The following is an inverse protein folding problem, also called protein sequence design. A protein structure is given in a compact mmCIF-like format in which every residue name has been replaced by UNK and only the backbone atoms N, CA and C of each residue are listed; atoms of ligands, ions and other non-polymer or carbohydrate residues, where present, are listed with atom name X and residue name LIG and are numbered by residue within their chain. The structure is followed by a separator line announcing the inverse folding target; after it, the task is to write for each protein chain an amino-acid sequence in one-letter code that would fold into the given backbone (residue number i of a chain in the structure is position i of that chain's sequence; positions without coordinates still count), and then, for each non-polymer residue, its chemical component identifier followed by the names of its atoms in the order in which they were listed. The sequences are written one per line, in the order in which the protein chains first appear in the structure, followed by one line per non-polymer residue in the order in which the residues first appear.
data_IF_424890207030
#
_entry.id   IF_424890207030
#
_cell.length_a   1.000
_cell.length_b   1.000
_cell.length_c   1.000
_cell.angle_alpha   90.00
_cell.angle_beta   90.00
_cell.angle_gamma   90.00
#
_symmetry.space_group_name_H-M   'P 1'
#
loop_
_entity.id
_entity.type
_entity.pdbx_description
1 polymer ?
#
# COMPACT_ATOMS: atom_id res chain seq x y z
N UNK A 1 -1.47 -3.23 7.76
CA UNK A 1 -2.49 -3.27 8.69
C UNK A 1 -3.76 -3.84 8.47
N UNK A 2 -4.15 -4.37 9.01
CA UNK A 2 -5.40 -5.27 9.01
C UNK A 2 -5.91 -4.87 9.92
N UNK A 3 -7.80 -4.31 9.35
CA UNK A 3 -8.37 -3.98 9.88
C UNK A 3 -9.77 -4.42 10.01
N UNK A 4 -10.43 -5.29 11.13
CA UNK A 4 -11.39 -6.09 10.77
C UNK A 4 -12.19 -6.69 12.10
N UNK A 5 -13.36 -7.14 12.18
CA UNK A 5 -13.74 -7.37 13.54
C UNK A 5 -13.09 -8.73 13.83
N UNK A 6 -12.83 -9.41 12.80
CA UNK A 6 -12.53 -11.15 13.12
C UNK A 6 -10.87 -10.91 12.91
N UNK A 7 -10.03 -10.16 13.45
CA UNK A 7 -8.08 -10.36 12.80
C UNK A 7 -7.74 -11.39 12.93
N UNK A 8 -8.05 -12.64 13.42
CA UNK A 8 -7.23 -13.43 13.44
C UNK A 8 -7.93 -14.71 12.86
N UNK A 9 -8.82 -14.30 12.29
CA UNK A 9 -10.15 -15.49 11.58
C UNK A 9 -10.66 -14.94 10.17
N UNK A 10 -10.16 -15.87 9.10
CA UNK A 10 -11.29 -15.19 7.94
C UNK A 10 -12.63 -15.78 7.83
N UNK A 11 -13.40 -15.12 7.25
CA UNK A 11 -14.48 -15.01 7.63
C UNK A 11 -15.15 -15.44 6.25
N UNK A 12 -15.66 -16.41 5.88
CA UNK A 12 -16.51 -16.44 4.27
C UNK A 12 -17.17 -15.61 3.94
N UNK A 13 -17.26 -14.75 3.08
CA UNK A 13 -18.01 -14.15 2.30
C UNK A 13 -18.23 -12.83 2.83
N UNK A 14 -17.45 -12.69 3.79
CA UNK A 14 -16.29 -10.67 4.06
C UNK A 14 -15.62 -10.57 3.09
N UNK A 15 -15.83 -9.37 2.20
CA UNK A 15 -15.37 -9.04 0.97
C UNK A 15 -13.94 -8.29 1.39
N UNK A 16 -12.90 -8.51 1.15
CA UNK A 16 -11.36 -8.29 1.31
C UNK A 16 -11.30 -6.90 0.52
N UNK A 17 -10.52 -6.16 1.07
CA UNK A 17 -9.89 -4.43 0.50
C UNK A 17 -8.86 -4.49 0.76
N UNK A 18 -8.28 -3.70 -0.22
CA UNK A 18 -6.66 -2.91 -0.03
C UNK A 18 -6.69 -1.46 -0.32
N UNK A 19 -5.75 -0.80 0.21
CA UNK A 19 -5.28 0.22 -0.05
C UNK A 19 -3.60 -0.03 -0.17
N UNK A 20 -2.95 0.78 -1.21
CA UNK A 20 -1.29 0.89 -1.21
C UNK A 20 -1.14 2.25 -1.68
N UNK A 21 -0.21 2.95 -0.74
CA UNK A 21 0.12 4.47 -1.02
C UNK A 21 1.79 4.00 -1.12
N UNK A 22 2.16 5.31 -1.70
CA UNK A 22 3.77 5.49 -1.69
C UNK A 22 4.32 4.63 -2.52
N UNK A 23 4.16 3.75 -3.67
CA UNK A 23 4.87 3.34 -4.66
C UNK A 23 6.16 3.93 -5.24
N UNK A 24 5.61 5.52 -5.49
CA UNK A 24 6.37 6.23 -5.69
C UNK A 24 7.10 6.65 -4.53
N UNK A 25 8.61 6.64 -4.15
CA UNK A 25 8.71 7.42 -2.57
C UNK A 25 8.73 9.03 -2.35
N UNK A 26 8.61 9.50 -3.18
CA UNK A 26 8.47 11.59 -3.30
C UNK A 26 6.91 11.54 -3.38
N UNK A 27 6.05 10.84 -3.30
CA UNK A 27 4.61 10.91 -3.56
C UNK A 27 4.14 10.50 -2.24
N UNK A 28 4.74 11.17 -1.33
CA UNK A 28 4.57 11.30 0.48
C UNK A 28 2.91 11.46 0.42
N UNK A 29 2.21 11.94 -0.05
CA UNK A 29 0.76 12.12 0.44
C UNK A 29 -0.26 11.50 0.92
N UNK A 30 -0.20 10.32 0.17
CA UNK A 30 -0.77 8.99 -0.09
C UNK A 30 -0.26 8.18 1.03
N UNK A 31 0.88 8.39 1.59
CA UNK A 31 1.59 7.57 2.98
C UNK A 31 0.75 8.25 3.67
N UNK A 32 0.35 9.30 3.87
CA UNK A 32 0.24 9.99 5.79
C UNK A 32 -1.40 10.02 5.67
N UNK A 33 -2.34 10.09 4.32
CA UNK A 33 -3.22 9.53 4.23
C UNK A 33 -4.14 8.23 4.56
N UNK A 34 -3.10 7.39 4.21
CA UNK A 34 -3.32 6.56 4.74
C UNK A 34 -3.43 6.06 6.14
N UNK A 35 -2.30 6.58 7.06
CA UNK A 35 -1.67 6.54 8.15
C UNK A 35 -3.08 7.32 9.06
N UNK A 36 -3.78 8.52 8.40
CA UNK A 36 -4.62 8.89 9.32
C UNK A 36 -6.02 8.00 8.71
N UNK A 37 -5.98 7.77 7.63
CA UNK A 37 -7.40 6.66 8.09
C UNK A 37 -7.12 5.22 8.26
N UNK A 38 -6.16 4.77 8.94
CA UNK A 38 -6.27 3.88 9.90
C UNK A 38 -6.32 4.26 11.54
N UNK A 39 -6.20 5.68 11.42
CA UNK A 39 -6.53 6.36 12.63
C UNK A 39 -7.83 6.57 12.69
N UNK A 40 -8.64 7.40 12.07
CA UNK A 40 -9.86 7.20 11.49
C UNK A 40 -11.05 6.02 12.10
N UNK A 41 -10.14 4.87 11.42
CA UNK A 41 -11.10 3.85 11.28
C UNK A 41 -11.05 3.51 13.03
N UNK A 42 -10.07 3.24 13.28
CA UNK A 42 -9.88 2.79 14.85
C UNK A 42 -10.66 3.99 15.75
N UNK A 43 -10.67 5.20 15.76
CA UNK A 43 -10.89 6.09 16.74
C UNK A 43 -12.60 6.29 16.54
N UNK A 44 -13.05 5.90 15.17
CA UNK A 44 -14.75 5.78 14.90
C UNK A 44 -15.42 4.88 15.38
N UNK A 45 -14.82 3.75 14.97
CA UNK A 45 -15.26 2.37 15.33
C UNK A 45 -16.33 2.48 16.75
N UNK A 46 -17.87 2.09 16.71
CA UNK A 46 -18.11 2.08 18.13
C UNK A 46 -19.04 3.06 17.63
N UNK A 47 -18.58 4.57 17.14
CA UNK A 47 -18.86 5.86 17.75
C UNK A 47 -19.67 6.29 16.45
N UNK A 48 -19.09 6.05 15.10
CA UNK A 48 -19.75 6.40 13.57
C UNK A 48 -20.10 5.17 13.33
N UNK A 49 -21.84 5.46 12.78
CA UNK A 49 -22.62 4.12 12.39
C UNK A 49 -21.65 4.01 11.29
N UNK A 50 -21.29 4.41 10.42
CA UNK A 50 -21.31 4.38 8.93
C UNK A 50 -19.24 3.56 9.18
N UNK A 51 -18.91 4.35 9.47
CA UNK A 51 -17.35 3.49 10.24
C UNK A 51 -17.14 2.22 10.91
N UNK A 52 -18.63 1.93 11.76
CA UNK A 52 -18.77 0.67 11.95
C UNK A 52 -19.54 -0.07 11.16
N UNK A 53 -20.22 0.25 10.36
CA UNK A 53 -20.32 -0.82 9.62
C UNK A 53 -19.52 -0.98 8.40
N UNK A 54 -18.78 0.28 8.00
CA UNK A 54 -17.91 -0.52 6.80
C UNK A 54 -16.52 -1.52 7.41
N UNK A 55 -16.06 -1.29 8.92
CA UNK A 55 -15.21 -2.24 9.52
C UNK A 55 -15.99 -3.93 10.04
N UNK A 56 -17.43 -3.43 9.84
CA UNK A 56 -18.23 -4.81 10.31
C UNK A 56 -18.36 -6.00 9.05
N UNK A 57 -18.37 -5.05 7.65
CA UNK A 57 -18.34 -5.72 6.75
C UNK A 57 -17.36 -6.25 6.33
N UNK A 58 -16.50 -5.71 5.65
CA UNK A 58 -15.12 -5.01 5.04
C UNK A 58 -14.08 -5.67 5.79
N UNK A 59 -12.99 -6.59 4.97
CA UNK A 59 -11.59 -6.96 5.76
C UNK A 59 -10.39 -6.05 5.07
N UNK A 60 -10.41 -4.89 5.91
CA UNK A 60 -9.54 -3.72 5.09
C UNK A 60 -7.85 -4.28 5.24
N UNK A 61 -6.91 -3.93 4.57
CA UNK A 61 -5.72 -3.81 4.23
C UNK A 61 -5.35 -2.63 3.94
N UNK A 62 -3.84 -2.11 4.94
CA UNK A 62 -3.96 -0.72 4.89
C UNK A 62 -2.18 -0.87 4.38
N UNK A 63 -1.66 -0.51 3.22
CA UNK A 63 -0.24 -0.39 2.98
C UNK A 63 0.24 0.71 3.10
N UNK A 64 0.69 1.34 4.02
CA UNK A 64 0.90 3.08 4.01
C UNK A 64 1.91 3.33 2.38
N UNK A 65 2.90 2.91 2.84
CA UNK A 65 4.37 2.62 1.76
C UNK A 65 4.82 1.44 1.32
N UNK A 66 4.55 1.26 0.07
CA UNK A 66 5.28 0.29 -0.49
C UNK A 66 6.88 0.85 -0.85
N UNK A 67 7.39 1.67 -1.09
CA UNK A 67 8.63 2.16 -1.41
C UNK A 67 9.22 2.53 0.14
N UNK A 68 9.39 2.52 1.04
CA UNK A 68 10.00 3.24 1.53
C UNK A 68 11.27 3.60 1.67
N UNK A 69 12.10 2.86 0.86
CA UNK A 69 13.48 3.11 0.68
C UNK A 69 13.48 4.70 -0.06
N UNK A 70 12.66 5.12 -1.11
CA UNK A 70 12.44 6.05 -1.71
C UNK A 70 12.19 6.92 -1.31
N UNK A 71 11.25 6.84 -0.50
CA UNK A 71 10.67 7.87 0.46
C UNK A 71 11.67 8.57 1.28
N UNK A 72 12.34 7.84 1.89
CA UNK A 72 13.83 8.01 2.68
C UNK A 72 14.51 8.86 1.79
N UNK A 73 14.76 8.90 0.47
CA UNK A 73 16.31 9.70 -0.18
C UNK A 73 14.98 11.02 -0.77
N UNK A 74 13.50 10.69 -0.67
CA UNK A 74 13.00 12.19 -0.91
C UNK A 74 13.19 13.33 -0.40
N UNK A 75 13.09 14.77 -0.80
CA UNK A 75 13.47 15.99 -0.31
C UNK A 75 11.47 16.64 0.04
N UNK A 76 11.80 16.52 1.89
CA UNK A 76 10.22 17.67 1.41
C UNK A 76 10.17 18.68 1.20
N UNK A 77 9.05 19.17 0.23
CA UNK A 77 8.84 20.69 -0.36
C UNK A 77 9.37 20.49 -1.78
N UNK A 78 9.88 18.67 -2.19
CA UNK A 78 9.93 19.03 -3.77
C UNK A 78 8.40 18.11 -4.35
N UNK A 79 7.95 19.35 -5.35
CA UNK A 79 6.92 19.60 -5.91
C UNK A 79 7.22 18.64 -7.04
N UNK A 80 8.12 18.43 -7.47
CA UNK A 80 8.66 18.54 -9.11
C UNK A 80 9.33 17.39 -9.35
N UNK A 81 9.65 16.47 -8.03
CA UNK A 81 10.04 15.17 -8.33
C UNK A 81 11.74 15.43 -9.38
N UNK A 82 12.12 16.87 -8.46
CA UNK A 82 13.74 16.66 -8.95
C UNK A 82 14.86 16.05 -8.19
N UNK A 83 14.62 15.67 -7.20
CA UNK A 83 15.18 14.89 -5.84
C UNK A 83 14.67 13.84 -6.85
N UNK A 84 16.10 12.59 -6.15
CA UNK A 84 16.07 11.09 -5.81
C UNK A 84 15.16 10.72 -5.10
N UNK A 85 13.97 9.94 -5.30
CA UNK A 85 13.27 9.19 -4.57
C UNK A 85 12.04 8.76 -4.83
N UNK A 86 11.27 9.18 -5.69
CA UNK A 86 10.71 7.89 -6.97
C UNK A 86 10.78 6.64 -6.82
N UNK A 87 12.31 6.31 -7.06
CA UNK A 87 12.19 4.44 -7.38
C UNK A 87 12.88 3.57 -6.00
N UNK A 88 12.63 2.55 -6.20
CA UNK A 88 13.44 1.60 -5.13
C UNK A 88 14.80 1.96 -5.39
N UNK A 89 15.39 0.82 -3.92
CA UNK A 89 16.55 1.05 -4.12
C UNK A 89 17.28 0.77 -4.95
N UNK A 90 17.20 0.46 -5.77
CA UNK A 90 18.33 -0.21 -7.19
C UNK A 90 17.65 0.70 -8.14
N UNK A 91 16.98 1.71 -8.14
CA UNK A 91 16.58 2.48 -9.27
C UNK A 91 15.35 1.68 -10.24
N UNK A 92 14.87 1.46 -10.21
CA UNK A 92 13.64 0.73 -11.00
C UNK A 92 12.17 1.76 -10.13
N UNK A 93 11.83 2.16 -11.00
CA UNK A 93 9.85 2.29 -11.30
C UNK A 93 9.29 1.09 -10.97
N UNK A 94 8.89 1.08 -9.86
CA UNK A 94 8.09 -0.29 -9.22
C UNK A 94 6.80 -0.54 -10.31
N UNK A 95 6.17 0.68 -10.19
CA UNK A 95 5.11 1.29 -10.75
C UNK A 95 4.34 0.20 -12.37
N UNK A 96 6.15 0.47 -12.76
CA UNK A 96 6.55 -0.41 -14.24
C UNK A 96 7.07 -1.59 -14.13
N UNK A 97 7.55 -1.78 -13.13
CA UNK A 97 7.93 -3.54 -12.53
C UNK A 97 6.99 -4.65 -12.59
N UNK A 98 5.66 -4.51 -12.71
CA UNK A 98 4.74 -5.56 -12.33
C UNK A 98 5.04 -6.01 -14.15
N UNK A 99 4.46 -7.58 -14.12
CA UNK A 99 4.12 -8.35 -15.39
C UNK A 99 2.52 -7.46 -16.40
N UNK A 100 3.62 -7.35 -17.40
CA UNK A 100 2.29 -6.53 -18.22
C UNK A 100 1.86 -7.46 -19.33
N UNK A 101 1.02 -7.30 -19.59
CA UNK A 101 0.08 -8.38 -21.13
C UNK A 101 0.86 -8.52 -21.84
N UNK A 102 1.67 -7.20 -22.75
CA UNK A 102 1.89 -7.40 -24.20
C UNK A 102 3.82 -7.09 -23.83
N UNK A 103 4.24 -6.88 -22.71
CA UNK A 103 5.41 -6.85 -22.81
C UNK A 103 6.04 -8.57 -22.10
N UNK A 104 6.84 -8.91 -22.26
CA UNK A 104 7.68 -10.20 -21.50
C UNK A 104 8.05 -9.41 -20.25
N UNK A 105 8.05 -10.03 -18.85
CA UNK A 105 8.53 -10.07 -17.98
C UNK A 105 9.84 -10.20 -17.62
N UNK A 106 10.50 -9.16 -17.27
CA UNK A 106 12.37 -9.08 -17.08
C UNK A 106 12.10 -8.86 -15.75
N UNK A 107 12.18 -8.79 -14.61
CA UNK A 107 12.56 -7.86 -13.56
C UNK A 107 12.54 -9.42 -12.89
N UNK A 108 14.07 -8.91 -11.84
CA UNK A 108 14.26 -10.48 -10.96
C UNK A 108 13.64 -10.07 -9.67
N UNK A 109 13.28 -10.41 -8.98
CA UNK A 109 12.63 -10.59 -7.27
C UNK A 109 14.35 -10.35 -6.50
N UNK A 110 15.15 -9.37 -6.93
CA UNK A 110 16.29 -9.01 -6.68
C UNK A 110 16.27 -7.61 -6.80
N UNK A 111 16.01 -7.29 -8.31
CA UNK A 111 15.75 -6.66 -8.53
C UNK A 111 14.66 -5.12 -7.59
N UNK A 112 13.46 -5.84 -7.81
CA UNK A 112 12.19 -5.60 -7.22
C UNK A 112 11.13 -6.17 -6.16
N UNK A 113 12.53 -6.33 -5.06
CA UNK A 113 11.47 -6.96 -3.93
C UNK A 113 10.11 -6.33 -3.65
N UNK A 114 10.10 -5.62 -3.82
CA UNK A 114 8.49 -4.80 -3.32
C UNK A 114 7.60 -5.53 -4.13
N UNK A 115 7.56 -5.40 -5.18
CA UNK A 115 6.75 -5.99 -6.38
C UNK A 115 6.78 -7.26 -6.21
N UNK A 116 7.97 -8.62 -5.94
CA UNK A 116 7.57 -9.88 -5.33
C UNK A 116 6.87 -10.05 -4.41
N UNK A 117 6.97 -9.03 -2.96
CA UNK A 117 6.25 -9.04 -2.59
C UNK A 117 4.99 -8.71 -2.45
N UNK A 118 4.30 -8.01 -3.27
CA UNK A 118 3.01 -7.29 -3.24
C UNK A 118 2.38 -8.17 -4.16
N UNK A 119 2.84 -8.99 -5.47
CA UNK A 119 2.41 -10.22 -6.16
C UNK A 119 2.04 -11.02 -5.20
N UNK A 120 3.07 -11.73 -4.48
CA UNK A 120 2.59 -12.81 -3.76
C UNK A 120 1.69 -12.57 -2.58
N UNK A 121 1.46 -11.44 -2.09
CA UNK A 121 0.10 -10.66 -1.00
C UNK A 121 -1.16 -10.61 -1.99
N UNK A 122 -0.86 -9.99 -3.28
CA UNK A 122 -2.37 -9.83 -3.96
C UNK A 122 -2.93 -11.43 -4.04
N UNK A 123 -1.89 -12.64 -4.26
CA UNK A 123 -2.76 -13.80 -4.55
C UNK A 123 -2.60 -14.54 -3.78
N UNK A 124 -2.21 -14.71 -2.24
CA UNK A 124 -2.28 -15.19 -0.96
C UNK A 124 -3.64 -14.57 -0.58
N UNK A 125 -4.24 -13.53 -0.90
CA UNK A 125 -5.00 -12.51 -0.08
C UNK A 125 -5.95 -11.97 -0.39
#
# INVERSE_FOLDING_TARGET
MRITINPTTDVPGKPRFKYVGNIHGDEALSRQLLVYLIEYLLTQYGRDLRVTELVNRTDIYIMASMNPDGFERAVEGDCTGSTEGRENAKHFDLSKSFPDQDEPFSNTSEDTPEVTAVMKWILEK
#
